data_IF_780299990167
#
_entry.id   IF_780299990167
#
_cell.length_a   1.000
_cell.length_b   1.000
_cell.length_c   1.000
_cell.angle_alpha   90.00
_cell.angle_beta   90.00
_cell.angle_gamma   90.00
#
_symmetry.space_group_name_H-M   'P 1'
#
loop_
_entity.id
_entity.type
_entity.pdbx_description
1 polymer ?
#
# COMPACT_ATOMS: atom_id res chain seq x y z
N UNK A 1 42.20 62.83 22.35
CA UNK A 1 42.78 62.46 23.39
C UNK A 1 42.50 61.01 23.05
N UNK A 2 43.52 60.09 23.14
CA UNK A 2 43.60 58.58 23.23
C UNK A 2 43.49 57.73 24.17
N UNK A 3 42.56 56.30 24.20
CA UNK A 3 42.19 55.43 24.62
C UNK A 3 42.47 54.64 26.53
N UNK A 4 42.50 53.62 26.85
CA UNK A 4 41.46 52.18 26.20
C UNK A 4 41.03 51.75 27.83
N UNK A 5 40.36 50.47 27.32
CA UNK A 5 40.60 49.28 28.06
C UNK A 5 39.23 49.00 29.36
N UNK A 6 38.79 47.51 28.89
CA UNK A 6 38.15 46.74 29.94
C UNK A 6 36.85 45.79 29.09
N UNK A 7 37.71 44.55 28.45
CA UNK A 7 38.20 43.45 29.32
C UNK A 7 36.78 42.45 29.52
N UNK A 8 36.87 41.42 29.01
CA UNK A 8 36.57 40.02 29.34
C UNK A 8 35.09 39.87 30.13
N UNK A 9 34.48 39.07 29.05
CA UNK A 9 33.18 37.88 29.75
C UNK A 9 32.98 37.27 28.91
N UNK A 10 33.14 36.05 28.77
CA UNK A 10 32.17 34.74 28.06
C UNK A 10 31.23 34.58 29.57
N UNK A 11 30.18 34.59 28.98
CA UNK A 11 29.16 33.13 29.22
C UNK A 11 27.68 33.31 29.60
N UNK A 12 26.75 32.25 28.92
CA UNK A 12 25.71 32.30 29.59
C UNK A 12 24.59 32.51 28.53
N UNK A 13 24.30 32.42 27.47
CA UNK A 13 22.77 31.23 27.52
C UNK A 13 21.32 32.30 27.72
N UNK A 14 20.82 33.03 26.77
CA UNK A 14 19.44 32.63 26.93
C UNK A 14 18.64 33.16 25.75
N UNK A 15 18.81 33.05 24.86
CA UNK A 15 18.18 32.58 23.25
C UNK A 15 17.17 31.86 23.71
N UNK A 16 15.79 32.27 24.52
CA UNK A 16 14.46 31.42 24.40
C UNK A 16 13.68 31.79 22.85
N UNK A 17 14.23 30.75 21.90
CA UNK A 17 13.37 30.51 20.76
C UNK A 17 13.38 28.98 20.51
N UNK A 18 11.96 28.96 20.41
CA UNK A 18 11.10 27.59 19.71
C UNK A 18 11.04 26.17 21.14
N UNK A 19 9.81 26.95 22.08
CA UNK A 19 9.28 25.62 22.71
C UNK A 19 8.19 24.91 21.77
N UNK A 20 8.28 24.85 20.60
CA UNK A 20 7.44 24.06 19.76
C UNK A 20 8.49 23.18 18.65
N UNK A 21 9.24 22.33 19.07
CA UNK A 21 9.71 21.05 17.90
C UNK A 21 8.46 20.98 17.44
N UNK A 22 8.29 21.25 16.16
CA UNK A 22 7.78 20.46 15.04
C UNK A 22 8.67 18.80 15.12
N UNK A 23 8.01 18.06 15.55
CA UNK A 23 8.44 17.01 15.47
C UNK A 23 8.27 16.65 13.51
N UNK A 24 9.29 16.49 12.99
CA UNK A 24 9.15 16.63 11.19
C UNK A 24 8.19 15.28 11.18
N UNK A 25 7.53 15.52 10.52
CA UNK A 25 5.85 14.17 10.27
C UNK A 25 6.54 12.98 9.79
N UNK A 26 6.97 12.12 11.33
CA UNK A 26 7.13 10.84 10.63
C UNK A 26 6.60 10.08 9.28
N UNK A 27 7.58 9.69 8.66
CA UNK A 27 7.03 9.55 7.28
C UNK A 27 6.43 8.16 7.77
N UNK A 28 5.14 7.90 7.23
CA UNK A 28 4.54 7.05 7.33
C UNK A 28 5.23 6.13 6.59
N UNK A 29 5.26 4.52 7.19
CA UNK A 29 5.63 3.54 6.34
C UNK A 29 5.24 3.53 4.85
N UNK A 30 5.88 2.73 3.99
CA UNK A 30 5.44 2.82 2.53
C UNK A 30 3.97 2.31 2.64
N UNK A 31 3.96 1.27 3.42
CA UNK A 31 2.45 0.22 3.44
C UNK A 31 1.40 1.39 4.13
N UNK A 32 1.57 1.98 5.40
CA UNK A 32 0.34 3.07 5.31
C UNK A 32 -0.08 3.84 4.46
N UNK A 33 1.47 4.71 3.62
CA UNK A 33 0.88 5.50 2.52
C UNK A 33 -0.15 5.19 1.61
N UNK A 34 0.58 3.93 1.13
CA UNK A 34 -0.16 2.95 0.15
C UNK A 34 -2.17 2.94 1.21
N UNK A 35 -2.17 2.40 2.05
CA UNK A 35 -3.64 2.51 2.67
C UNK A 35 -4.34 3.50 2.73
N UNK A 36 -3.67 4.75 2.91
CA UNK A 36 -4.07 6.02 3.11
C UNK A 36 -4.58 6.70 1.69
N UNK A 37 -4.02 6.58 0.74
CA UNK A 37 -3.87 6.76 -0.60
C UNK A 37 -5.45 5.56 -1.20
N UNK A 38 -5.16 4.60 -1.12
CA UNK A 38 -6.19 3.43 -2.02
C UNK A 38 -7.34 4.19 -0.72
N UNK A 39 -7.53 4.34 0.67
CA UNK A 39 -8.53 4.60 1.40
C UNK A 39 -9.52 5.76 0.64
N UNK A 40 -8.44 6.99 0.44
CA UNK A 40 -8.80 8.00 -0.10
C UNK A 40 -9.62 8.57 -1.18
N UNK A 41 -8.46 7.93 -1.90
CA UNK A 41 -8.71 7.96 -3.49
C UNK A 41 -9.72 6.92 -4.26
N UNK A 42 -9.65 5.55 -3.69
CA UNK A 42 -10.38 4.46 -4.07
C UNK A 42 -11.68 4.75 -4.46
N UNK A 43 -12.36 3.84 -4.93
CA UNK A 43 -13.47 3.83 -5.31
C UNK A 43 -14.55 2.29 -4.38
N UNK A 44 -15.10 2.72 -3.73
CA UNK A 44 -15.84 1.77 -3.61
C UNK A 44 -16.85 0.33 -4.34
N UNK A 45 -16.30 -0.79 -3.96
CA UNK A 45 -16.96 -1.83 -4.45
C UNK A 45 -17.54 -3.05 -3.76
N UNK A 46 -17.90 -3.91 -4.21
CA UNK A 46 -18.16 -5.26 -3.59
C UNK A 46 -17.55 -6.41 -4.73
N UNK A 47 -16.43 -7.07 -3.52
CA UNK A 47 -15.64 -7.84 -4.56
C UNK A 47 -16.14 -8.92 -4.57
N UNK A 48 -16.51 -10.43 -5.46
CA UNK A 48 -16.94 -11.41 -5.71
C UNK A 48 -16.31 -12.25 -4.90
N UNK A 49 -16.79 -13.35 -4.09
CA UNK A 49 -16.45 -14.06 -3.10
C UNK A 49 -15.35 -15.28 -3.36
N UNK A 50 -15.55 -15.86 -4.39
CA UNK A 50 -14.76 -16.88 -4.71
C UNK A 50 -13.20 -17.06 -4.76
N UNK A 51 -12.56 -16.05 -5.29
CA UNK A 51 -11.41 -15.71 -5.34
C UNK A 51 -10.74 -15.19 -4.18
N UNK A 52 -11.68 -14.79 -3.55
CA UNK A 52 -11.09 -13.72 -2.06
C UNK A 52 -11.34 -14.97 -0.88
N UNK A 53 -12.01 -15.53 -1.24
CA UNK A 53 -12.42 -17.03 -0.39
C UNK A 53 -11.31 -17.97 -0.35
N UNK A 54 -10.74 -18.05 -1.47
CA UNK A 54 -9.94 -18.95 -1.28
C UNK A 54 -8.20 -18.25 -0.78
N UNK A 55 -7.78 -17.05 -0.89
CA UNK A 55 -7.08 -16.03 -0.68
C UNK A 55 -7.09 -15.83 1.32
N UNK A 56 -8.36 -16.54 1.59
CA UNK A 56 -8.56 -16.60 3.27
C UNK A 56 -9.82 -15.28 3.22
N UNK A 57 -9.83 -14.18 2.25
CA UNK A 57 -10.09 -13.21 2.78
C UNK A 57 -11.84 -13.49 2.51
N UNK A 58 -12.10 -13.60 3.80
CA UNK A 58 -13.95 -14.19 3.80
C UNK A 58 -15.03 -13.12 4.68
N UNK A 59 -15.97 -12.98 4.61
CA UNK A 59 -17.32 -12.62 5.26
C UNK A 59 -18.06 -12.97 5.31
N UNK A 60 -18.09 -14.51 5.90
CA UNK A 60 -18.83 -15.66 5.80
C UNK A 60 -19.98 -15.76 4.76
N UNK A 61 -19.32 -15.89 3.76
CA UNK A 61 -20.25 -15.74 2.11
C UNK A 61 -20.77 -14.54 2.08
N UNK A 62 -20.39 -13.61 2.64
CA UNK A 62 -21.03 -12.05 1.96
C UNK A 62 -19.83 -11.63 1.01
N UNK A 63 -20.28 -10.55 0.38
CA UNK A 63 -19.51 -9.80 -1.03
C UNK A 63 -18.65 -9.37 0.52
N UNK A 64 -17.62 -8.88 0.01
CA UNK A 64 -16.51 -8.14 0.55
C UNK A 64 -16.04 -6.66 0.33
N UNK A 65 -16.70 -5.94 1.50
CA UNK A 65 -16.51 -4.39 0.62
C UNK A 65 -15.15 -4.33 0.77
N UNK A 66 -14.76 -3.08 -0.56
CA UNK A 66 -13.48 -3.05 -0.87
C UNK A 66 -13.21 -1.55 -1.31
N UNK A 67 -12.44 -1.14 -1.39
CA UNK A 67 -11.83 0.36 -1.84
C UNK A 67 -10.36 0.17 -2.94
N UNK A 68 -11.31 0.40 -4.27
CA UNK A 68 -9.97 0.04 -5.43
C UNK A 68 -10.07 1.11 -6.57
N UNK A 69 -8.33 0.81 -6.53
CA UNK A 69 -8.30 1.85 -7.74
C UNK A 69 -7.68 0.65 -8.45
N UNK A 70 -8.12 1.59 -9.88
CA UNK A 70 -7.67 0.88 -11.36
C UNK A 70 -7.17 1.33 -12.27
N UNK A 71 -5.75 1.40 -12.81
CA UNK A 71 -5.03 1.99 -13.93
C UNK A 71 -4.17 1.30 -15.13
N UNK A 72 -4.40 1.75 -16.17
CA UNK A 72 -3.90 1.26 -17.21
C UNK A 72 -2.49 1.24 -17.70
N UNK A 73 -1.81 -0.14 -17.43
CA UNK A 73 -0.41 -0.19 -17.70
C UNK A 73 0.00 -0.72 -19.30
N UNK A 74 1.29 -1.40 -19.56
CA UNK A 74 1.92 -1.39 -21.14
C UNK A 74 1.34 -2.88 -21.42
N UNK A 75 0.99 -3.52 -20.14
CA UNK A 75 0.35 -5.11 -20.46
C UNK A 75 -0.74 -5.44 -20.09
N UNK A 76 -1.32 -4.39 -19.67
CA UNK A 76 -3.36 -4.45 -19.34
C UNK A 76 -3.60 -3.92 -18.13
N UNK A 77 -4.70 -3.61 -17.80
CA UNK A 77 -5.30 -3.18 -16.51
C UNK A 77 -4.52 -3.45 -15.50
N UNK A 78 -3.92 -2.81 -14.44
CA UNK A 78 -3.98 -3.02 -13.02
C UNK A 78 -4.69 -2.83 -12.58
N UNK A 79 -5.29 -3.62 -10.44
CA UNK A 79 -5.94 -2.85 -9.61
C UNK A 79 -5.39 -3.30 -8.56
N UNK A 80 -5.23 -2.62 -7.51
CA UNK A 80 -4.92 -2.38 -6.32
C UNK A 80 -6.56 -2.20 -5.64
N UNK A 81 -6.63 -3.58 -4.43
CA UNK A 81 -8.36 -3.37 -3.54
C UNK A 81 -7.20 -3.13 -2.28
N UNK A 82 -7.91 -2.15 -1.38
CA UNK A 82 -7.75 -2.41 0.26
C UNK A 82 -8.94 -2.60 0.73
N UNK A 83 -8.94 -4.01 1.44
CA UNK A 83 -9.89 -4.84 2.00
C UNK A 83 -9.80 -4.60 3.37
N UNK A 84 -10.89 -4.98 4.36
CA UNK A 84 -10.63 -4.72 6.02
C UNK A 84 -11.26 -6.07 6.61
N UNK A 85 -10.52 -7.09 6.79
CA UNK A 85 -10.47 -8.64 7.08
C UNK A 85 -10.01 -8.18 8.61
N UNK A 86 -11.17 -9.02 9.65
CA UNK A 86 -10.91 -8.92 11.12
C UNK A 86 -9.90 -7.84 11.70
N UNK A 87 -10.51 -6.42 10.94
CA UNK A 87 -9.97 -5.07 11.47
C UNK A 87 -8.02 -4.64 10.75
N UNK A 88 -7.87 -5.79 9.92
CA UNK A 88 -6.67 -5.48 9.52
C UNK A 88 -6.64 -5.40 8.15
N UNK A 89 -6.06 -4.55 7.37
CA UNK A 89 -5.94 -3.68 5.90
C UNK A 89 -4.77 -4.94 5.45
N UNK A 90 -5.52 -5.30 4.65
CA UNK A 90 -5.00 -5.95 3.33
C UNK A 90 -4.79 -5.69 2.18
N UNK A 91 -4.13 -5.86 1.08
CA UNK A 91 -4.22 -5.53 -0.08
C UNK A 91 -4.68 -6.64 -1.34
N UNK A 92 -5.33 -6.32 -2.48
CA UNK A 92 -5.29 -7.32 -3.27
C UNK A 92 -4.99 -6.87 -4.58
N UNK A 93 -3.97 -7.08 -4.62
CA UNK A 93 -3.51 -7.21 -6.43
C UNK A 93 -3.86 -7.90 -7.19
N UNK A 94 -4.76 -7.19 -8.84
CA UNK A 94 -4.97 -7.79 -9.79
C UNK A 94 -4.53 -7.84 -11.16
N UNK A 95 -4.87 -8.34 -12.15
CA UNK A 95 -4.80 -7.72 -13.31
C UNK A 95 -5.25 -8.91 -14.04
N UNK A 96 -5.29 -8.60 -15.59
CA UNK A 96 -5.81 -9.40 -16.23
C UNK A 96 -4.77 -9.90 -17.45
N UNK A 97 -4.51 -11.35 -17.48
CA UNK A 97 -3.95 -11.96 -18.46
C UNK A 97 -4.51 -12.83 -19.61
N UNK A 98 -4.85 -12.67 -20.66
CA UNK A 98 -5.82 -13.04 -21.73
C UNK A 98 -7.10 -13.39 -21.15
N UNK A 99 -7.29 -14.40 -21.19
CA UNK A 99 -8.89 -14.93 -20.09
C UNK A 99 -8.89 -14.93 -18.94
N UNK A 100 -7.70 -14.89 -17.95
CA UNK A 100 -7.70 -15.43 -16.46
C UNK A 100 -7.54 -14.01 -16.03
N UNK A 101 -7.57 -14.03 -14.55
CA UNK A 101 -7.20 -12.51 -13.58
C UNK A 101 -6.37 -13.23 -12.67
N UNK A 102 -5.21 -12.53 -12.54
CA UNK A 102 -4.90 -13.30 -11.74
C UNK A 102 -4.59 -12.45 -10.47
N UNK A 103 -4.69 -12.96 -8.96
CA UNK A 103 -5.04 -12.07 -8.05
C UNK A 103 -3.66 -12.62 -6.96
N UNK A 104 -3.11 -11.27 -6.61
CA UNK A 104 -2.34 -11.36 -5.15
C UNK A 104 -3.05 -10.92 -3.58
N UNK A 105 -3.03 -11.62 -2.74
CA UNK A 105 -3.51 -10.73 -1.24
C UNK A 105 -1.56 -10.60 -0.73
N UNK A 106 -1.38 -9.50 -0.14
CA UNK A 106 -0.69 -9.20 0.74
C UNK A 106 -1.16 -8.31 2.03
N UNK A 107 0.18 -8.60 2.60
CA UNK A 107 -0.02 -7.73 3.73
C UNK A 107 0.26 -6.29 3.70
N UNK A 108 0.24 -5.20 5.08
CA UNK A 108 0.80 -3.86 5.10
C UNK A 108 2.26 -3.45 4.74
N UNK A 109 2.88 -4.94 4.84
CA UNK A 109 4.17 -4.97 4.61
C UNK A 109 5.04 -5.31 3.22
N UNK A 110 4.01 -5.35 2.34
CA UNK A 110 3.79 -6.02 1.06
C UNK A 110 4.52 -7.35 1.40
N UNK A 111 3.81 -8.39 2.10
CA UNK A 111 4.22 -9.58 1.67
C UNK A 111 3.47 -10.44 1.13
N UNK A 112 3.66 -10.84 0.35
CA UNK A 112 2.61 -11.89 -0.48
C UNK A 112 1.78 -13.66 0.79
N UNK A 113 0.81 -13.11 0.94
CA UNK A 113 0.16 -14.65 1.60
C UNK A 113 -0.74 -15.49 0.81
N UNK A 114 -1.27 -14.86 -0.62
CA UNK A 114 -1.92 -15.86 -1.42
C UNK A 114 -1.91 -15.72 -2.52
N UNK A 115 -1.84 -16.15 -4.00
CA UNK A 115 -1.93 -15.99 -4.88
C UNK A 115 -2.88 -16.91 -5.52
N UNK A 116 -4.20 -16.69 -6.61
CA UNK A 116 -5.18 -17.13 -7.56
C UNK A 116 -5.37 -16.89 -8.21
N UNK A 117 -5.75 -17.47 -9.77
CA UNK A 117 -5.57 -17.32 -11.31
C UNK A 117 -7.38 -17.71 -11.17
N UNK A 118 -8.10 -17.11 -11.46
CA UNK A 118 -9.35 -16.90 -11.79
C UNK A 118 -9.67 -16.95 -13.17
N UNK A 119 -9.68 -18.05 -14.07
CA UNK A 119 -10.11 -18.13 -15.65
C UNK A 119 -12.09 -17.54 -15.73
N UNK A 120 -11.88 -16.82 -16.71
CA UNK A 120 -13.22 -16.10 -17.14
C UNK A 120 -14.22 -17.13 -17.29
N UNK A 121 -13.77 -18.49 -17.60
CA UNK A 121 -15.26 -19.96 -18.15
C UNK A 121 -15.31 -20.70 -16.81
N UNK A 122 -14.40 -20.36 -15.39
CA UNK A 122 -14.18 -21.41 -14.42
C UNK A 122 -13.93 -21.19 -12.78
N UNK A 123 -13.44 -22.06 -12.39
CA UNK A 123 -13.33 -21.53 -10.85
C UNK A 123 -11.88 -20.90 -10.47
N UNK A 124 -11.64 -20.08 -9.74
CA UNK A 124 -10.55 -19.62 -9.16
C UNK A 124 -9.81 -20.58 -8.82
N UNK A 125 -8.41 -20.62 -8.63
CA UNK A 125 -7.53 -22.01 -8.02
C UNK A 125 -6.15 -21.46 -7.46
N UNK A 126 -5.56 -21.91 -6.51
CA UNK A 126 -4.11 -21.38 -6.33
C UNK A 126 -3.18 -21.62 -7.52
N UNK A 127 -2.76 -20.64 -7.28
CA UNK A 127 -0.82 -20.99 -8.07
C UNK A 127 0.17 -21.25 -7.47
N UNK A 128 0.12 -22.84 -7.90
CA UNK A 128 0.73 -23.54 -7.32
C UNK A 128 2.63 -23.17 -7.40
N UNK A 129 2.63 -22.43 -9.17
CA UNK A 129 3.90 -22.02 -9.33
C UNK A 129 4.49 -21.28 -8.70
N UNK A 130 5.49 -21.16 -7.44
CA UNK A 130 6.13 -19.94 -6.39
C UNK A 130 6.66 -18.98 -7.20
N UNK A 131 7.29 -19.56 -8.42
CA UNK A 131 8.24 -18.38 -9.11
C UNK A 131 7.55 -17.35 -10.03
N UNK A 132 6.42 -18.34 -10.90
CA UNK A 132 5.81 -17.25 -11.06
C UNK A 132 4.79 -16.02 -10.41
N UNK A 133 3.99 -16.69 -9.05
CA UNK A 133 3.64 -15.83 -8.43
C UNK A 133 4.29 -15.27 -7.76
N UNK A 134 5.64 -15.03 -7.78
CA UNK A 134 6.62 -14.15 -7.36
C UNK A 134 6.66 -13.06 -8.20
N UNK A 135 7.26 -13.65 -9.27
CA UNK A 135 7.46 -12.77 -10.48
C UNK A 135 6.02 -11.86 -10.90
N UNK A 136 4.59 -12.46 -10.54
CA UNK A 136 4.00 -11.54 -10.97
C UNK A 136 3.46 -10.54 -9.75
N UNK A 137 3.75 -11.31 -8.44
CA UNK A 137 3.39 -10.18 -7.72
C UNK A 137 4.32 -8.91 -7.51
N UNK A 138 5.75 -9.14 -7.63
CA UNK A 138 6.31 -7.79 -8.03
C UNK A 138 6.36 -7.02 -8.97
N UNK A 139 5.90 -7.42 -10.18
CA UNK A 139 5.53 -6.74 -11.18
C UNK A 139 4.63 -5.67 -10.50
N UNK A 140 3.10 -6.36 -10.25
CA UNK A 140 2.00 -5.90 -10.25
C UNK A 140 2.40 -4.74 -8.82
N UNK A 141 3.27 -5.14 -7.59
CA UNK A 141 3.42 -4.09 -6.40
C UNK A 141 4.62 -3.23 -7.33
N UNK A 142 5.28 -3.33 -8.01
CA UNK A 142 6.40 -2.00 -8.58
C UNK A 142 5.40 -1.13 -9.37
N UNK A 143 4.34 -1.75 -9.85
CA UNK A 143 3.23 -0.85 -10.95
C UNK A 143 2.83 0.32 -9.75
N UNK A 144 2.07 -0.19 -9.00
CA UNK A 144 1.54 1.18 -7.84
C UNK A 144 2.55 1.55 -6.56
N UNK A 145 3.49 1.11 -6.59
CA UNK A 145 4.76 1.63 -5.44
C UNK A 145 5.30 2.90 -6.97
N UNK A 146 5.24 2.98 -7.72
CA UNK A 146 5.93 4.05 -8.86
C UNK A 146 4.56 4.62 -9.12
N UNK A 147 3.45 4.40 -8.70
CA UNK A 147 2.47 5.45 -9.32
C UNK A 147 1.76 6.24 -7.66
N UNK A 148 2.73 5.59 -6.19
CA UNK A 148 2.14 6.18 -5.09
C UNK A 148 2.86 7.29 -5.08
N UNK A 149 1.17 8.60 -5.01
CA UNK A 149 1.97 9.76 -4.63
C UNK A 149 3.24 9.97 -3.45
N UNK A 150 3.58 10.54 -4.45
CA UNK A 150 4.57 11.07 -3.28
C UNK A 150 4.52 12.37 -2.26
N UNK A 151 5.23 12.78 -1.03
CA UNK A 151 5.34 13.25 0.31
C UNK A 151 3.89 14.41 -0.17
#
# INVERSE_FOLDING_TARGET
MALPLGACGKDSSRQISSLFGSSSPKLLPRGDRMVRWVYNAGHETMMAPEAFALMGITNEGRDIPARQLGEDGADGRYVISLVEIRKVWEFVLHRKQGEVLVFHNCDRSFKRLASVRYPRNGRPTFIADAAFADADFQQQLAFWIDRMPGR
#
